data_IF_715424817180
#
_entry.id   IF_715424817180
#
_cell.length_a   1.000
_cell.length_b   1.000
_cell.length_c   1.000
_cell.angle_alpha   90.00
_cell.angle_beta   90.00
_cell.angle_gamma   90.00
#
_symmetry.space_group_name_H-M   'P 1'
#
loop_
_entity.id
_entity.type
_entity.pdbx_description
1 polymer ?
#
# COMPACT_ATOMS: atom_id res chain seq x y z
N UNK A 1 21.75 25.42 -47.17
CA UNK A 1 20.46 24.78 -47.53
C UNK A 1 20.67 23.05 -46.91
N UNK A 2 20.19 22.62 -45.71
CA UNK A 2 20.75 21.29 -45.53
C UNK A 2 19.80 20.23 -46.07
N UNK A 3 20.69 19.16 -47.36
CA UNK A 3 19.99 18.21 -48.03
C UNK A 3 19.90 17.03 -46.80
N UNK A 4 18.43 17.03 -46.98
CA UNK A 4 17.54 16.04 -46.01
C UNK A 4 18.09 14.53 -47.04
N UNK A 5 18.92 13.42 -46.31
CA UNK A 5 19.56 13.17 -47.22
C UNK A 5 18.44 11.34 -46.75
N UNK A 6 17.54 11.35 -48.23
CA UNK A 6 16.37 10.37 -47.91
C UNK A 6 16.77 8.70 -47.74
N UNK A 7 18.55 8.63 -47.82
CA UNK A 7 18.61 6.97 -47.72
C UNK A 7 18.50 6.89 -46.20
N UNK A 8 18.36 7.28 -45.25
CA UNK A 8 18.64 7.30 -43.80
C UNK A 8 16.44 6.34 -43.61
N UNK A 9 16.02 6.64 -44.38
CA UNK A 9 14.47 6.64 -44.53
C UNK A 9 14.52 5.04 -44.66
N UNK A 10 15.45 4.48 -45.85
CA UNK A 10 15.49 3.72 -46.82
C UNK A 10 15.95 1.99 -45.65
N UNK A 11 16.58 2.45 -44.83
CA UNK A 11 16.99 1.85 -43.80
C UNK A 11 16.40 1.11 -42.33
N UNK A 12 14.90 2.00 -42.12
CA UNK A 12 13.98 1.69 -41.44
C UNK A 12 12.78 0.92 -41.95
N UNK A 13 12.88 0.78 -43.59
CA UNK A 13 11.86 0.14 -44.10
C UNK A 13 12.45 -1.80 -44.33
N UNK A 14 13.92 -1.74 -44.25
CA UNK A 14 14.16 -3.18 -44.08
C UNK A 14 13.76 -4.21 -43.24
N UNK A 15 13.38 -5.51 -43.40
CA UNK A 15 12.53 -5.64 -42.37
C UNK A 15 13.59 -6.12 -41.03
N UNK A 16 15.08 -5.81 -41.16
CA UNK A 16 15.34 -5.44 -40.04
C UNK A 16 14.54 -4.65 -38.88
N UNK A 17 14.73 -3.04 -39.79
CA UNK A 17 14.09 -1.77 -38.95
C UNK A 17 12.06 -2.20 -38.43
N UNK A 18 11.91 -2.93 -39.12
CA UNK A 18 9.95 -3.38 -38.69
C UNK A 18 10.59 -4.14 -37.59
N UNK A 19 11.44 -5.34 -37.21
CA UNK A 19 11.52 -5.98 -35.92
C UNK A 19 12.19 -4.88 -34.45
N UNK A 20 12.97 -3.99 -35.19
CA UNK A 20 12.78 -3.05 -33.80
C UNK A 20 11.99 -2.33 -33.30
N UNK A 21 10.52 -1.61 -34.31
CA UNK A 21 10.00 -1.01 -33.97
C UNK A 21 8.59 -2.07 -33.26
N UNK A 22 8.68 -3.00 -33.83
CA UNK A 22 7.71 -4.30 -33.05
C UNK A 22 7.95 -4.36 -31.48
N UNK A 23 9.31 -4.62 -31.52
CA UNK A 23 9.78 -4.58 -29.83
C UNK A 23 9.79 -3.45 -29.46
N UNK A 24 10.09 -2.41 -29.33
CA UNK A 24 9.83 -1.04 -29.28
C UNK A 24 8.12 -1.30 -28.55
N UNK A 25 7.41 -1.60 -29.35
CA UNK A 25 5.93 -1.37 -29.26
C UNK A 25 5.63 -2.34 -28.08
N UNK A 26 6.03 -3.99 -28.36
CA UNK A 26 5.59 -4.60 -26.68
C UNK A 26 6.50 -4.04 -25.75
N UNK A 27 7.66 -3.32 -25.49
CA UNK A 27 7.74 -2.94 -24.03
C UNK A 27 7.36 -1.77 -23.69
N UNK A 28 6.78 -0.86 -24.57
CA UNK A 28 5.44 0.08 -24.41
C UNK A 28 4.53 -0.71 -23.73
N UNK A 29 4.36 -1.10 -24.58
CA UNK A 29 2.60 -1.91 -23.54
C UNK A 29 2.93 -3.05 -22.38
N UNK A 30 4.37 -3.54 -22.46
CA UNK A 30 4.56 -4.03 -20.90
C UNK A 30 4.71 -3.53 -20.04
N UNK A 31 5.06 -2.15 -20.24
CA UNK A 31 5.69 -1.06 -18.98
C UNK A 31 4.41 -0.28 -18.55
N UNK A 32 3.73 0.15 -19.30
CA UNK A 32 2.20 0.87 -19.36
C UNK A 32 0.97 -0.31 -18.79
N UNK A 33 1.39 -1.76 -18.79
CA UNK A 33 0.23 -2.47 -18.21
C UNK A 33 0.82 -2.75 -16.85
N UNK A 34 2.00 -2.93 -16.74
CA UNK A 34 2.75 -3.51 -15.27
C UNK A 34 2.65 -1.84 -14.23
N UNK A 35 2.23 -0.36 -14.80
CA UNK A 35 1.82 0.77 -14.18
C UNK A 35 0.58 0.65 -13.91
N UNK A 36 -0.42 0.27 -15.10
CA UNK A 36 -1.87 0.23 -14.51
C UNK A 36 -2.25 -1.12 -13.74
N UNK A 37 -1.48 -2.22 -13.40
CA UNK A 37 -1.81 -3.27 -12.29
C UNK A 37 -1.00 -2.30 -11.18
N UNK A 38 -0.17 -2.07 -10.96
CA UNK A 38 0.30 -1.48 -9.73
C UNK A 38 -0.48 -0.35 -9.23
N UNK A 39 -0.96 0.66 -10.07
CA UNK A 39 -1.85 1.37 -9.97
C UNK A 39 -3.58 0.76 -9.26
N UNK A 40 -3.65 0.18 -9.81
CA UNK A 40 -4.91 -0.94 -9.59
C UNK A 40 -4.63 -1.61 -8.43
N UNK A 41 -3.90 -2.05 -8.20
CA UNK A 41 -3.24 -2.65 -6.88
C UNK A 41 -3.20 -2.10 -5.22
N UNK A 42 -2.92 -0.71 -5.97
CA UNK A 42 -2.88 0.31 -4.45
C UNK A 42 -4.03 0.33 -3.98
N UNK A 43 -4.99 0.92 -4.94
CA UNK A 43 -6.49 0.98 -4.67
C UNK A 43 -7.04 -0.20 -3.96
N UNK A 44 -7.35 -1.62 -4.36
CA UNK A 44 -7.86 -2.63 -4.07
C UNK A 44 -7.62 -2.73 -2.53
N UNK A 45 -6.08 -2.52 -2.07
CA UNK A 45 -5.82 -2.38 -0.53
C UNK A 45 -6.99 -0.93 0.22
N UNK A 46 -6.69 -0.39 0.22
CA UNK A 46 -7.60 0.51 1.00
C UNK A 46 -9.50 0.35 0.63
N UNK A 47 -9.80 -0.26 0.11
CA UNK A 47 -10.95 -0.61 -0.03
C UNK A 47 -11.09 -2.11 0.70
N UNK A 48 -10.64 -2.68 0.96
CA UNK A 48 -10.26 -3.81 1.82
C UNK A 48 -10.32 -3.59 3.24
N UNK A 49 -9.43 -2.09 3.73
CA UNK A 49 -9.51 -1.75 4.99
C UNK A 49 -11.21 -0.90 5.26
N UNK A 50 -11.86 -0.33 4.34
CA UNK A 50 -13.23 0.03 4.46
C UNK A 50 -14.02 -0.66 4.99
N UNK A 51 -14.02 -1.99 3.68
CA UNK A 51 -14.97 -3.26 4.13
C UNK A 51 -14.70 -4.18 5.21
N UNK A 52 -13.26 -3.83 5.88
CA UNK A 52 -12.91 -4.52 7.45
C UNK A 52 -13.80 -3.80 8.35
N UNK A 53 -14.29 -2.99 7.95
CA UNK A 53 -14.58 -1.64 9.08
C UNK A 53 -15.71 -1.53 9.07
N UNK A 54 -16.44 -1.60 7.42
CA UNK A 54 -18.15 -1.52 7.46
C UNK A 54 -18.72 -2.91 7.79
N UNK A 55 -18.02 -4.27 7.66
CA UNK A 55 -18.37 -5.63 8.16
C UNK A 55 -18.03 -5.75 9.66
N UNK A 56 -17.74 -4.75 10.19
CA UNK A 56 -17.47 -5.48 11.14
C UNK A 56 -16.53 -6.36 12.10
N UNK A 57 -15.34 -6.68 11.03
CA UNK A 57 -14.65 -7.47 11.37
C UNK A 57 -13.58 -6.92 12.34
N UNK A 58 -13.25 -5.22 11.98
CA UNK A 58 -12.68 -4.44 12.47
C UNK A 58 -13.14 -3.49 13.75
N UNK A 59 -13.44 -3.72 15.04
CA UNK A 59 -14.83 -2.66 16.00
C UNK A 59 -14.58 -1.60 15.59
N UNK A 60 -16.01 -0.91 15.62
CA UNK A 60 -16.30 0.50 14.57
C UNK A 60 -15.60 1.20 16.06
N UNK A 61 -14.82 2.30 15.66
CA UNK A 61 -14.69 3.34 17.24
C UNK A 61 -16.02 3.91 17.01
N UNK A 62 -16.55 3.95 18.39
CA UNK A 62 -17.85 4.77 18.65
C UNK A 62 -17.23 5.70 18.70
N UNK A 63 -17.65 6.71 18.00
CA UNK A 63 -16.79 8.28 18.27
C UNK A 63 -18.09 9.15 19.05
N UNK A 64 -18.33 8.81 20.52
CA UNK A 64 -19.29 9.89 21.20
C UNK A 64 -18.46 10.83 21.28
N UNK A 65 -19.55 12.05 21.41
CA UNK A 65 -19.66 13.72 21.45
C UNK A 65 -18.60 14.08 22.64
N UNK A 66 -17.25 14.43 22.28
CA UNK A 66 -16.88 14.94 23.56
C UNK A 66 -17.21 16.70 23.78
N UNK A 67 -18.00 16.33 24.64
CA UNK A 67 -19.26 17.19 25.49
C UNK A 67 -19.01 17.27 26.62
N UNK A 68 -17.57 16.49 27.36
CA UNK A 68 -17.48 15.87 28.75
C UNK A 68 -18.61 15.19 29.38
N UNK A 69 -19.68 14.71 28.79
CA UNK A 69 -20.75 14.12 29.31
C UNK A 69 -20.12 12.26 29.53
N UNK A 70 -19.29 11.86 28.84
CA UNK A 70 -18.33 10.34 28.62
C UNK A 70 -17.04 10.41 28.86
N UNK A 71 -16.68 9.65 29.50
CA UNK A 71 -15.26 9.39 29.58
C UNK A 71 -15.17 8.22 28.79
N UNK A 72 -14.05 8.37 27.71
CA UNK A 72 -13.62 6.89 27.02
C UNK A 72 -12.41 6.47 27.83
N UNK A 73 -12.50 5.17 27.84
CA UNK A 73 -11.38 4.11 28.73
C UNK A 73 -10.73 3.21 27.44
N UNK A 74 -9.52 3.13 27.40
CA UNK A 74 -9.17 2.53 26.58
C UNK A 74 -8.34 1.32 27.08
N UNK A 75 -8.75 0.28 27.24
CA UNK A 75 -8.25 -1.43 27.50
C UNK A 75 -7.30 -2.01 26.43
N UNK A 76 -5.83 -1.72 26.46
CA UNK A 76 -4.79 -2.42 26.07
C UNK A 76 -4.62 -4.09 26.37
N UNK A 77 -5.51 -4.63 25.96
CA UNK A 77 -4.76 -6.29 26.65
C UNK A 77 -3.49 -6.90 25.29
N UNK A 78 -2.91 -7.73 26.27
CA UNK A 78 -2.56 -8.79 25.36
C UNK A 78 -2.35 -10.63 25.91
N UNK A 79 -2.71 -11.81 25.50
CA UNK A 79 -2.96 -12.82 25.84
C UNK A 79 -1.73 -13.65 25.07
N UNK A 80 -1.27 -14.53 25.79
CA UNK A 80 -0.59 -15.94 25.27
C UNK A 80 0.51 -15.63 24.34
N UNK A 81 1.39 -14.42 24.59
CA UNK A 81 2.60 -14.11 24.23
C UNK A 81 3.65 -15.11 24.15
N UNK A 82 4.20 -15.65 22.98
CA UNK A 82 4.75 -16.83 22.95
C UNK A 82 6.13 -16.68 22.21
N UNK A 83 6.19 -15.43 21.64
CA UNK A 83 7.51 -14.75 20.61
C UNK A 83 7.28 -13.47 20.80
N UNK A 84 8.41 -13.03 21.55
CA UNK A 84 9.26 -11.29 21.99
C UNK A 84 9.26 -10.93 20.30
N UNK A 85 9.70 -12.06 19.07
CA UNK A 85 10.51 -11.25 17.94
C UNK A 85 9.30 -11.45 17.04
N UNK A 86 9.39 -10.18 16.09
CA UNK A 86 8.32 -10.31 15.04
C UNK A 86 8.18 -11.51 14.15
N UNK A 87 7.24 -12.45 13.85
CA UNK A 87 6.65 -13.12 12.54
C UNK A 87 7.08 -12.43 11.45
N UNK A 88 6.98 -13.33 10.82
CA UNK A 88 7.18 -13.33 8.93
C UNK A 88 7.66 -12.37 8.57
N UNK A 89 9.09 -13.00 9.00
CA UNK A 89 10.12 -11.49 8.28
C UNK A 89 9.93 -9.79 8.73
N UNK A 90 9.53 -9.80 9.98
CA UNK A 90 9.10 -8.79 10.30
C UNK A 90 7.80 -8.09 10.43
N UNK A 91 7.15 -8.59 9.46
CA UNK A 91 6.02 -8.07 9.16
C UNK A 91 4.72 -8.26 10.25
N UNK A 92 4.79 -9.50 11.00
CA UNK A 92 3.72 -9.58 11.82
C UNK A 92 4.03 -9.44 13.39
N UNK A 93 3.03 -8.96 14.35
CA UNK A 93 3.83 -8.69 15.93
C UNK A 93 4.97 -8.06 16.03
N UNK A 94 5.27 -9.44 17.41
CA UNK A 94 6.61 -8.67 17.84
C UNK A 94 6.06 -7.48 19.16
N UNK A 95 6.85 -7.88 20.02
CA UNK A 95 7.07 -6.61 21.29
C UNK A 95 7.31 -4.90 21.01
N UNK A 96 8.44 -5.22 20.20
CA UNK A 96 8.49 -3.39 19.72
C UNK A 96 7.51 -2.46 19.29
N UNK A 97 6.89 -3.71 18.33
CA UNK A 97 5.64 -3.03 18.06
C UNK A 97 4.69 -2.70 19.00
N UNK A 98 4.47 -3.73 19.17
CA UNK A 98 2.98 -3.37 20.63
C UNK A 98 3.64 -2.50 21.53
N UNK A 99 4.98 -2.36 22.39
CA UNK A 99 5.40 -0.88 22.78
C UNK A 99 5.12 0.53 21.93
N UNK A 100 5.42 0.45 21.08
CA UNK A 100 5.49 1.83 19.79
C UNK A 100 3.51 2.01 20.21
N UNK A 101 3.01 1.15 19.53
CA UNK A 101 1.17 0.69 19.19
C UNK A 101 0.96 1.67 20.79
N UNK A 102 1.33 1.05 22.61
CA UNK A 102 0.74 1.25 23.42
C UNK A 102 1.23 2.88 23.61
N UNK A 103 2.55 2.92 23.26
CA UNK A 103 2.71 4.75 23.11
C UNK A 103 2.03 5.51 22.06
N UNK A 104 1.50 5.56 21.15
CA UNK A 104 0.45 6.09 20.09
C UNK A 104 -0.56 5.85 21.16
N UNK A 105 -1.36 5.13 21.56
CA UNK A 105 -2.46 4.93 21.94
C UNK A 105 -2.79 5.82 23.11
N UNK A 106 -1.59 5.87 24.51
CA UNK A 106 -1.39 6.73 25.40
C UNK A 106 -1.63 8.09 25.03
N UNK A 107 -0.66 8.22 24.19
CA UNK A 107 -1.06 10.01 23.82
C UNK A 107 -1.90 10.32 23.19
N UNK A 108 -2.68 9.68 22.07
CA UNK A 108 -3.94 9.70 21.81
C UNK A 108 -5.22 9.64 22.84
N UNK A 109 -4.90 8.92 23.96
CA UNK A 109 -6.07 8.69 24.95
C UNK A 109 -5.65 8.52 26.40
N UNK A 110 -5.40 9.16 27.05
CA UNK A 110 -4.84 9.44 28.76
C UNK A 110 -5.15 8.60 29.69
N UNK A 111 -6.74 7.55 29.18
CA UNK A 111 -6.98 6.96 30.01
C UNK A 111 -6.85 5.53 29.79
N UNK A 112 -6.10 4.87 28.53
CA UNK A 112 -5.27 4.03 28.35
C UNK A 112 -4.51 3.57 28.87
N UNK A 113 -4.66 2.03 29.38
CA UNK A 113 -4.63 0.89 30.50
C UNK A 113 -4.08 -0.38 29.30
N UNK A 114 -2.66 -0.83 30.28
CA UNK A 114 -2.67 -2.03 29.53
C UNK A 114 -2.39 -3.17 30.96
#
# INVERSE_FOLDING_TARGET
>A
MATINSNRWKTLFLPHGLIYIILGIVIICLTTLTVVYGSLWHNTKTFSNIFAVENGTIGYRISLPNDGRYIQWNFLQMNDIYELLPLDRGRKGGLARVAYMRKLLKEENSNTYT
#
